data_IF_577129301658
#
_entry.id   IF_577129301658
#
_cell.length_a   1.000
_cell.length_b   1.000
_cell.length_c   1.000
_cell.angle_alpha   90.00
_cell.angle_beta   90.00
_cell.angle_gamma   90.00
#
_symmetry.space_group_name_H-M   'P 1'
#
loop_
_entity.id
_entity.type
_entity.pdbx_description
1 polymer ?
#
# COMPACT_ATOMS: atom_id res chain seq x y z
N UNK A 1 12.37 -8.60 -31.45
CA UNK A 1 12.63 -7.16 -30.60
C UNK A 1 11.12 -6.38 -30.89
N UNK A 2 10.91 -6.21 -29.97
CA UNK A 2 9.63 -5.24 -30.06
C UNK A 2 9.34 -4.57 -28.15
N UNK A 3 10.02 -3.20 -28.18
CA UNK A 3 9.06 -2.46 -27.16
C UNK A 3 9.54 -3.30 -25.58
N UNK A 4 10.17 -2.76 -24.66
CA UNK A 4 10.47 -2.91 -23.06
C UNK A 4 9.46 -1.39 -23.18
N UNK A 5 8.25 -1.64 -22.59
CA UNK A 5 7.96 -0.39 -22.44
C UNK A 5 8.19 0.19 -21.04
N UNK A 6 9.04 1.07 -21.50
CA UNK A 6 9.24 2.30 -20.37
C UNK A 6 8.16 2.96 -19.72
N UNK A 7 7.91 2.47 -18.67
CA UNK A 7 6.91 3.13 -17.55
C UNK A 7 7.43 3.91 -17.20
N UNK A 8 7.48 5.63 -17.69
CA UNK A 8 8.04 6.55 -17.62
C UNK A 8 7.80 7.04 -16.18
N UNK A 9 9.21 7.32 -15.10
CA UNK A 9 9.05 7.64 -14.26
C UNK A 9 8.17 9.06 -13.93
N UNK A 10 7.48 9.43 -13.11
CA UNK A 10 6.71 10.30 -12.77
C UNK A 10 7.77 10.94 -11.51
N UNK A 11 8.38 12.28 -12.62
CA UNK A 11 9.06 12.93 -12.07
C UNK A 11 7.97 13.99 -10.32
N UNK A 12 8.86 14.30 -9.21
CA UNK A 12 7.97 14.34 -8.04
C UNK A 12 6.41 15.31 -8.01
N UNK A 13 6.08 15.03 -7.12
CA UNK A 13 4.76 15.42 -6.93
C UNK A 13 3.29 14.26 -7.39
N UNK A 14 2.88 13.64 -6.47
CA UNK A 14 1.59 12.56 -6.42
C UNK A 14 1.72 11.57 -7.65
N UNK A 15 2.71 10.49 -6.98
CA UNK A 15 2.09 9.30 -7.99
C UNK A 15 0.95 8.63 -7.30
N UNK A 16 -0.24 8.56 -8.25
CA UNK A 16 -1.01 7.44 -7.79
C UNK A 16 -0.59 6.10 -7.99
N UNK A 17 -0.96 5.06 -7.42
CA UNK A 17 -0.93 3.60 -8.27
C UNK A 17 -2.11 2.99 -7.71
N UNK A 18 -1.97 1.89 -9.10
CA UNK A 18 -2.85 1.08 -9.09
C UNK A 18 -3.33 -0.11 -8.07
N UNK A 19 -4.37 -0.79 -7.61
CA UNK A 19 -4.47 -1.85 -6.66
C UNK A 19 -2.99 -3.12 -7.12
N UNK A 20 -3.01 -3.33 -8.36
CA UNK A 20 -1.63 -4.10 -8.69
C UNK A 20 -0.45 -3.33 -8.74
N UNK A 21 -0.01 -1.93 -8.87
CA UNK A 21 1.24 -1.47 -8.31
C UNK A 21 1.01 -1.46 -7.22
N UNK A 22 0.10 -0.92 -5.88
CA UNK A 22 0.43 -0.94 -4.43
C UNK A 22 0.70 -2.37 -4.24
N UNK A 23 0.10 -3.47 -4.69
CA UNK A 23 0.76 -4.73 -4.25
C UNK A 23 1.91 -4.85 -4.71
N UNK A 24 2.48 -4.64 -5.87
CA UNK A 24 3.88 -4.86 -6.37
C UNK A 24 4.91 -4.04 -5.08
N UNK A 25 4.55 -2.55 -5.02
CA UNK A 25 4.88 -1.84 -3.83
C UNK A 25 5.38 -2.49 -2.60
N UNK A 26 4.34 -2.96 -1.87
CA UNK A 26 3.93 -3.44 -0.64
C UNK A 26 4.79 -5.32 -0.72
N UNK A 27 4.93 -5.43 -1.73
CA UNK A 27 5.66 -6.79 -1.97
C UNK A 27 4.72 -7.96 -1.19
N UNK A 28 3.32 -7.35 -1.61
CA UNK A 28 1.75 -8.54 -1.64
C UNK A 28 1.59 -8.91 -2.93
N UNK A 29 0.64 -10.03 -2.70
CA UNK A 29 -0.16 -10.56 -3.69
C UNK A 29 -1.72 -9.55 -3.63
N UNK A 30 -2.19 -9.54 -4.97
CA UNK A 30 -3.16 -8.88 -5.56
C UNK A 30 -4.31 -8.55 -4.50
N UNK A 31 -5.17 -10.17 -4.72
CA UNK A 31 -5.84 -10.55 -3.68
C UNK A 31 -5.79 -9.99 -2.21
N UNK A 32 -4.52 -10.26 -1.13
CA UNK A 32 -4.44 -9.62 -0.11
C UNK A 32 -4.69 -8.43 0.16
N UNK A 33 -3.98 -7.33 -1.14
CA UNK A 33 -4.32 -6.02 -1.26
C UNK A 33 -5.83 -5.33 -1.04
N UNK A 34 -6.65 -6.09 -2.22
CA UNK A 34 -8.12 -6.16 -2.31
C UNK A 34 -8.53 -6.46 -1.03
N UNK A 35 -8.15 -7.53 -0.01
CA UNK A 35 -8.78 -7.93 0.94
C UNK A 35 -8.55 -6.78 2.24
N UNK A 36 -7.40 -6.23 2.18
CA UNK A 36 -6.54 -5.13 3.38
C UNK A 36 -8.22 -3.87 3.25
N UNK A 37 -7.85 -3.93 1.69
CA UNK A 37 -8.82 -2.57 1.30
C UNK A 37 -10.07 -2.78 1.94
N UNK A 38 -11.21 -3.69 1.50
CA UNK A 38 -11.92 -4.40 2.24
C UNK A 38 -12.29 -3.69 3.54
N UNK A 39 -11.16 -4.68 4.33
CA UNK A 39 -10.77 -4.29 5.81
C UNK A 39 -10.71 -3.07 5.84
N UNK A 40 -10.63 -1.84 5.21
CA UNK A 40 -10.34 -0.46 5.74
C UNK A 40 -8.82 -0.52 6.30
N UNK A 41 -7.95 -1.41 6.31
CA UNK A 41 -6.80 -1.37 7.06
C UNK A 41 -5.27 -1.16 6.21
N UNK A 42 -5.71 -0.72 4.60
CA UNK A 42 -4.92 -0.51 3.85
C UNK A 42 -5.27 1.22 3.33
N UNK A 43 -4.39 2.44 3.11
CA UNK A 43 -4.79 3.33 2.81
C UNK A 43 -5.13 4.13 1.44
N UNK A 44 -6.60 3.75 0.81
CA UNK A 44 -6.52 3.86 -0.48
C UNK A 44 -8.03 4.83 -0.56
N UNK A 45 -7.96 5.25 -1.67
CA UNK A 45 -9.41 5.92 -2.09
C UNK A 45 -10.38 5.45 -3.82
N UNK A 46 -11.18 5.32 -3.30
CA UNK A 46 -12.01 5.27 -4.61
C UNK A 46 -12.54 6.32 -5.48
N UNK A 47 -11.70 5.94 -7.04
CA UNK A 47 -12.32 7.16 -7.73
C UNK A 47 -12.69 6.67 -9.23
N UNK A 48 -13.87 7.18 -9.27
CA UNK A 48 -14.14 6.37 -10.95
C UNK A 48 -14.54 5.15 -10.95
N UNK A 49 -15.17 4.19 -9.60
CA UNK A 49 -14.93 2.72 -9.63
C UNK A 49 -14.12 2.60 -9.34
N UNK A 50 -12.66 2.64 -9.34
CA UNK A 50 -11.32 2.01 -9.18
C UNK A 50 -10.77 2.38 -7.79
N UNK A 51 -10.10 1.66 -6.91
CA UNK A 51 -9.13 1.84 -6.35
C UNK A 51 -7.94 2.20 -6.65
N UNK A 52 -7.40 3.90 -6.05
CA UNK A 52 -6.25 4.42 -5.77
C UNK A 52 -5.57 4.48 -4.87
N UNK A 53 -4.20 4.55 -4.77
CA UNK A 53 -2.97 4.64 -3.92
C UNK A 53 -2.26 5.89 -4.14
N UNK A 54 -2.17 7.14 -2.83
CA UNK A 54 -1.03 8.24 -3.23
C UNK A 54 0.17 7.02 -2.67
N UNK A 55 1.53 7.17 -3.44
CA UNK A 55 2.87 6.62 -3.00
C UNK A 55 2.94 7.27 -1.34
N UNK A 56 2.45 8.91 -0.86
CA UNK A 56 3.68 9.33 -0.03
C UNK A 56 2.55 8.82 1.01
N UNK A 57 1.31 8.57 0.66
CA UNK A 57 -0.22 8.07 1.73
C UNK A 57 0.51 6.94 2.36
N UNK A 58 1.06 5.80 1.15
CA UNK A 58 1.45 4.30 1.67
C UNK A 58 2.58 4.11 2.38
N UNK A 59 3.67 5.63 2.16
CA UNK A 59 4.68 5.16 2.78
C UNK A 59 4.95 5.62 4.40
N UNK A 60 4.00 6.79 4.19
CA UNK A 60 3.68 7.50 5.50
C UNK A 60 2.88 5.86 6.56
N UNK A 61 2.14 4.97 5.91
CA UNK A 61 1.38 4.31 6.61
C UNK A 61 2.18 3.25 7.24
N UNK A 62 3.19 3.18 5.95
CA UNK A 62 4.53 1.54 6.44
C UNK A 62 5.07 2.17 7.19
N UNK A 63 5.48 3.47 7.55
CA UNK A 63 6.40 3.90 8.85
C UNK A 63 5.20 3.98 10.04
N UNK A 64 4.37 3.93 9.94
CA UNK A 64 3.15 4.29 11.15
C UNK A 64 3.02 2.84 11.59
N UNK A 65 3.13 1.51 10.61
CA UNK A 65 3.26 0.35 11.02
C UNK A 65 4.56 -0.38 11.83
N UNK A 66 5.57 0.09 10.96
CA UNK A 66 7.11 -0.44 11.90
C UNK A 66 6.72 0.09 13.47
N UNK A 67 6.04 1.01 13.92
CA UNK A 67 6.49 1.77 14.79
C UNK A 67 5.45 1.06 15.68
N UNK A 68 4.09 0.51 15.51
CA UNK A 68 2.94 -0.08 16.15
C UNK A 68 3.46 -0.88 16.53
N UNK A 69 4.29 -2.14 15.70
CA UNK A 69 4.15 -3.65 15.82
C UNK A 69 5.48 -3.95 16.71
N UNK A 70 6.58 -2.74 17.23
CA UNK A 70 7.12 -3.08 18.52
C UNK A 70 6.10 -2.11 19.88
N UNK A 71 5.27 -2.24 19.53
CA UNK A 71 4.33 -2.05 21.24
C UNK A 71 3.09 -3.11 21.31
N UNK A 72 3.17 -4.15 20.43
CA UNK A 72 2.48 -4.93 20.64
C UNK A 72 2.71 -6.39 21.18
N UNK A 73 4.13 -6.59 21.76
CA UNK A 73 4.57 -7.87 22.09
C UNK A 73 4.27 -7.85 23.49
N UNK A 74 4.19 -6.43 24.52
CA UNK A 74 4.38 -6.78 26.34
C UNK A 74 2.79 -6.60 26.66
N UNK A 75 1.96 -8.12 26.85
CA UNK A 75 0.63 -7.97 27.31
C UNK A 75 0.06 -9.82 27.45
N UNK A 76 0.85 -10.74 27.72
CA UNK A 76 0.23 -11.48 27.94
C UNK A 76 1.11 -12.22 29.09
N UNK A 77 1.52 -11.44 30.42
CA UNK A 77 1.47 -12.02 31.94
C UNK A 77 0.32 -11.67 32.83
N UNK A 78 -0.44 -12.69 33.41
CA UNK A 78 -1.57 -12.97 34.49
C UNK A 78 -2.59 -12.46 33.85
N UNK A 79 -3.76 -14.01 34.17
CA UNK A 79 -4.08 -14.41 35.31
C UNK A 79 -4.15 -16.00 34.63
#
# INVERSE_FOLDING_TARGET
MKLKNTKRKPSGRSQIMTPKEAAKYLGLHPITVYRLIKKGQLPGFKLGGQWRFKKDLLDSWIASKINKDSEQKDGTASI
#
